data_IF_714435867500
#
_entry.id   IF_714435867500
#
_cell.length_a   1.000
_cell.length_b   1.000
_cell.length_c   1.000
_cell.angle_alpha   90.00
_cell.angle_beta   90.00
_cell.angle_gamma   90.00
#
_symmetry.space_group_name_H-M   'P 1'
#
loop_
_entity.id
_entity.type
_entity.pdbx_description
1 polymer ?
#
# COMPACT_ATOMS: atom_id res chain seq x y z
N UNK A 1 6.93 -12.34 -8.02
CA UNK A 1 7.27 -11.53 -6.43
C UNK A 1 6.32 -10.57 -6.17
N UNK A 2 6.50 -10.76 -4.58
CA UNK A 2 5.41 -9.96 -3.88
C UNK A 2 5.21 -8.82 -3.48
N UNK A 3 6.38 -8.41 -4.14
CA UNK A 3 6.46 -6.76 -4.74
C UNK A 3 6.64 -6.27 -6.08
N UNK A 4 5.79 -5.78 -6.94
CA UNK A 4 6.49 -5.23 -8.52
C UNK A 4 6.90 -3.93 -8.55
N UNK A 5 6.94 -3.79 -9.33
CA UNK A 5 7.45 -1.78 -9.69
C UNK A 5 6.85 -0.72 -9.41
N UNK A 6 4.87 -1.14 -9.50
CA UNK A 6 4.63 -0.22 -9.28
C UNK A 6 4.12 -0.19 -7.60
N UNK A 7 4.52 -1.28 -6.47
CA UNK A 7 4.47 -1.35 -5.08
C UNK A 7 5.68 -0.48 -4.78
N UNK A 8 6.87 -1.04 -5.40
CA UNK A 8 7.82 -0.06 -5.10
C UNK A 8 7.90 1.43 -5.41
N UNK A 9 7.31 2.02 -5.95
CA UNK A 9 6.61 3.10 -6.49
C UNK A 9 6.00 4.31 -5.72
N UNK A 10 4.36 3.30 -5.22
CA UNK A 10 3.76 3.50 -4.03
C UNK A 10 4.38 3.83 -2.64
N UNK A 11 5.36 2.66 -2.42
CA UNK A 11 6.14 2.81 -1.29
C UNK A 11 6.68 4.00 -1.02
N UNK A 12 7.57 4.63 -1.97
CA UNK A 12 8.35 5.42 -2.21
C UNK A 12 7.71 6.80 -1.66
N UNK A 13 6.50 6.70 -2.52
CA UNK A 13 5.88 7.97 -2.17
C UNK A 13 5.03 7.97 -0.48
N UNK A 14 4.78 7.00 -0.19
CA UNK A 14 4.34 6.83 1.13
C UNK A 14 5.41 7.20 1.64
N UNK A 15 6.71 6.86 1.82
CA UNK A 15 7.69 7.20 2.56
C UNK A 15 7.89 8.74 2.16
N UNK A 16 7.80 9.67 1.51
CA UNK A 16 8.15 10.72 1.01
C UNK A 16 6.74 12.08 1.91
N UNK A 17 5.96 11.03 1.45
CA UNK A 17 4.60 11.80 2.43
C UNK A 17 4.48 11.99 4.05
N UNK A 18 5.32 10.78 4.64
CA UNK A 18 5.19 10.20 6.44
C UNK A 18 6.47 11.14 6.66
N UNK A 19 7.80 11.48 5.61
CA UNK A 19 8.79 12.53 6.48
C UNK A 19 8.30 13.96 5.99
N UNK A 20 6.94 14.27 5.06
CA UNK A 20 6.62 15.73 4.97
C UNK A 20 5.60 15.62 6.52
N UNK A 21 4.88 14.87 6.77
CA UNK A 21 4.11 14.27 8.00
C UNK A 21 4.80 15.06 9.28
N UNK A 22 5.87 14.09 9.29
CA UNK A 22 6.83 14.11 10.75
C UNK A 22 7.76 15.33 10.84
N UNK A 23 8.26 15.95 9.68
CA UNK A 23 9.20 17.44 9.53
C UNK A 23 8.36 18.60 10.20
N UNK A 24 6.95 18.43 9.32
CA UNK A 24 5.93 19.68 9.21
C UNK A 24 4.88 19.33 10.29
N UNK A 25 5.03 18.38 11.32
CA UNK A 25 4.03 18.40 12.25
C UNK A 25 2.81 18.14 12.19
N UNK A 26 1.97 18.33 10.60
CA UNK A 26 0.94 18.53 10.03
C UNK A 26 -0.55 17.55 10.98
N UNK A 27 -0.36 16.62 11.34
CA UNK A 27 -1.21 15.59 11.91
C UNK A 27 -1.20 16.00 13.68
N UNK A 28 -1.83 17.11 13.91
CA UNK A 28 -1.42 17.64 15.47
C UNK A 28 -3.09 17.31 16.20
N UNK A 29 -3.68 16.47 15.52
CA UNK A 29 -5.26 16.33 16.21
C UNK A 29 -5.59 14.90 15.83
N UNK A 30 -5.75 13.71 16.87
CA UNK A 30 -6.46 12.37 16.01
C UNK A 30 -7.64 12.53 15.18
N UNK A 31 -7.34 12.60 13.72
CA UNK A 31 -8.42 12.96 12.72
C UNK A 31 -9.23 10.93 12.40
N UNK A 32 -10.35 10.56 12.95
CA UNK A 32 -10.65 9.24 12.66
C UNK A 32 -10.59 9.26 11.37
N UNK A 33 -11.54 10.16 10.79
CA UNK A 33 -11.70 10.30 9.37
C UNK A 33 -9.95 10.55 8.24
N UNK A 34 -8.89 10.46 8.41
CA UNK A 34 -7.37 10.56 8.17
C UNK A 34 -7.13 9.36 8.31
N UNK A 35 -8.08 8.32 9.11
CA UNK A 35 -7.56 6.94 9.55
C UNK A 35 -8.35 5.99 8.50
N UNK A 36 -9.62 6.42 8.25
CA UNK A 36 -10.11 6.02 7.55
C UNK A 36 -10.01 5.86 6.22
N UNK A 37 -9.38 7.41 5.70
CA UNK A 37 -9.25 7.05 3.95
C UNK A 37 -7.69 6.27 4.05
N UNK A 38 -6.90 6.48 4.66
CA UNK A 38 -5.81 5.51 4.90
C UNK A 38 -5.92 4.01 5.22
N UNK A 39 -6.54 3.60 5.69
CA UNK A 39 -6.76 1.94 5.74
C UNK A 39 -7.70 1.90 4.41
N UNK A 40 -8.61 2.88 3.96
CA UNK A 40 -9.17 2.51 2.22
C UNK A 40 -8.61 2.54 1.35
N UNK A 41 -7.30 3.82 1.75
CA UNK A 41 -6.14 3.63 0.14
C UNK A 41 -5.35 2.30 0.31
N UNK A 42 -4.42 2.06 1.41
CA UNK A 42 -3.77 1.18 1.72
C UNK A 42 -3.99 0.20 1.74
N UNK A 43 -5.52 -0.24 2.11
CA UNK A 43 -5.88 -1.57 2.19
C UNK A 43 -6.91 -2.51 1.14
N UNK A 44 -7.31 -1.53 0.19
CA UNK A 44 -7.94 -1.89 -0.55
C UNK A 44 -7.68 -1.00 -1.88
N UNK A 45 -7.37 0.08 -2.12
CA UNK A 45 -7.10 0.84 -3.56
C UNK A 45 -6.16 0.35 -3.73
N UNK A 46 -4.92 0.16 -3.24
CA UNK A 46 -3.27 0.05 -3.21
C UNK A 46 -3.34 -1.04 -4.20
N UNK A 47 -3.46 -2.17 -3.64
CA UNK A 47 -3.38 -3.75 -3.61
C UNK A 47 -4.49 -3.81 -5.21
N UNK A 48 -5.54 -3.14 -4.94
CA UNK A 48 -6.38 -3.83 -6.54
C UNK A 48 -6.00 -3.04 -7.47
N UNK A 49 -4.97 -1.91 -7.39
CA UNK A 49 -4.16 -1.41 -8.72
C UNK A 49 -3.23 -2.13 -8.74
N UNK A 50 -2.21 -2.71 -8.14
CA UNK A 50 -1.09 -3.31 -7.65
C UNK A 50 -1.80 -4.78 -8.13
N UNK A 51 -2.45 -5.33 -8.32
CA UNK A 51 -2.39 -7.00 -8.76
C UNK A 51 -3.31 -6.17 -10.19
N UNK A 52 -4.19 -5.59 -10.63
CA UNK A 52 -4.41 -5.02 -11.68
C UNK A 52 -2.59 -4.35 -12.84
N UNK A 53 -2.30 -4.00 -12.53
CA UNK A 53 -0.51 -4.20 -12.94
C UNK A 53 -0.04 -5.16 -13.36
N UNK A 54 -0.01 -5.84 -12.14
CA UNK A 54 0.29 -7.19 -12.69
C UNK A 54 0.43 -7.92 -13.58
N UNK A 55 -1.53 -8.10 -13.39
CA UNK A 55 -1.94 -9.05 -13.86
C UNK A 55 -1.81 -8.61 -15.52
N UNK A 56 -1.99 -7.23 -15.81
CA UNK A 56 -2.17 -6.73 -16.93
C UNK A 56 -0.19 -7.35 -17.67
N UNK A 57 0.42 -6.76 -16.83
CA UNK A 57 1.75 -7.54 -17.45
C UNK A 57 2.67 -8.52 -17.63
N UNK A 58 1.89 -9.25 -16.60
CA UNK A 58 2.18 -10.93 -17.01
C UNK A 58 1.22 -11.38 -18.59
N UNK A 59 -0.27 -10.80 -18.07
CA UNK A 59 -0.79 -10.97 -19.74
C UNK A 59 -0.20 -10.51 -21.14
N UNK A 60 1.08 -9.52 -21.24
CA UNK A 60 0.86 -8.60 -22.08
C UNK A 60 1.81 -9.69 -23.14
N UNK A 61 2.45 -10.77 -22.74
CA UNK A 61 3.58 -11.86 -23.74
C UNK A 61 3.21 -12.92 -23.47
N UNK A 62 2.18 -13.48 -22.53
CA UNK A 62 2.21 -14.65 -22.73
C UNK A 62 0.67 -14.94 -22.85
N UNK A 63 0.26 -16.12 -24.01
CA UNK A 63 -1.33 -16.41 -23.86
C UNK A 63 -1.99 -17.75 -22.87
N UNK A 64 -0.74 -18.18 -22.21
CA UNK A 64 -1.27 -18.86 -21.08
C UNK A 64 -0.17 -18.45 -19.98
N UNK A 65 -1.38 -17.87 -18.77
CA UNK A 65 -1.13 -17.05 -17.47
C UNK A 65 -1.24 -19.14 -16.27
N UNK A 66 0.17 -18.89 -15.58
CA UNK A 66 0.21 -19.72 -14.75
C UNK A 66 -0.58 -19.18 -13.80
N UNK A 67 -1.28 -20.05 -12.84
CA UNK A 67 -2.41 -20.61 -11.98
C UNK A 67 -1.64 -19.80 -10.36
N UNK A 68 -0.42 -20.01 -10.49
CA UNK A 68 0.29 -19.63 -9.27
C UNK A 68 0.93 -18.39 -9.30
N UNK A 69 0.88 -17.62 -10.49
CA UNK A 69 1.17 -16.82 -10.64
C UNK A 69 0.28 -15.61 -10.48
N UNK A 70 -1.41 -16.08 -10.67
CA UNK A 70 -2.35 -15.47 -10.26
C UNK A 70 -3.12 -15.35 -8.93
N UNK A 71 -2.47 -16.98 -8.34
CA UNK A 71 -2.57 -16.88 -6.89
C UNK A 71 -1.37 -15.80 -5.83
N UNK A 72 0.06 -15.53 -6.97
CA UNK A 72 0.53 -14.26 -6.16
C UNK A 72 0.57 -13.45 -5.89
N UNK A 73 -0.41 -12.49 -6.88
CA UNK A 73 -0.97 -11.23 -7.48
C UNK A 73 -2.22 -10.89 -6.11
N UNK A 74 -3.27 -12.30 -5.81
CA UNK A 74 -4.26 -11.66 -4.68
C UNK A 74 -3.22 -11.92 -2.93
N UNK A 75 -1.79 -12.42 -3.01
CA UNK A 75 -1.19 -12.17 -1.75
C UNK A 75 -0.43 -10.79 -1.51
N UNK A 76 -1.10 -10.31 -2.68
CA UNK A 76 -0.42 -8.13 -1.97
C UNK A 76 -1.79 -7.88 -1.49
N UNK A 77 -2.67 -8.57 -1.32
CA UNK A 77 -3.54 -7.69 -0.40
C UNK A 77 -3.29 -8.06 1.26
N UNK A 78 -2.83 -9.13 1.52
CA UNK A 78 -2.23 -9.57 2.94
C UNK A 78 -1.06 -8.20 2.98
N UNK A 79 -0.21 -8.23 2.08
CA UNK A 79 0.86 -7.76 2.80
C UNK A 79 0.64 -6.35 2.27
N UNK A 80 -0.24 -5.77 1.71
CA UNK A 80 -0.67 -4.13 2.00
C UNK A 80 -1.30 -4.10 3.05
N UNK A 81 -2.06 -4.65 3.58
CA UNK A 81 -2.74 -5.03 5.06
C UNK A 81 -1.47 -4.88 5.94
N UNK A 82 -0.60 -6.03 6.02
CA UNK A 82 0.50 -5.54 6.98
C UNK A 82 1.21 -4.21 6.85
N UNK A 83 1.77 -3.56 5.79
CA UNK A 83 2.00 -2.35 5.42
C UNK A 83 1.48 -0.94 6.41
N UNK A 84 -0.12 -1.59 6.42
CA UNK A 84 -0.81 -0.55 6.42
C UNK A 84 -1.21 -0.75 8.02
N UNK A 85 -1.16 -1.54 8.30
CA UNK A 85 -1.04 -2.05 10.24
C UNK A 85 0.21 -1.33 10.63
N UNK A 86 1.35 -1.44 10.07
CA UNK A 86 2.45 -0.87 10.45
C UNK A 86 2.09 0.64 10.58
N UNK A 87 2.24 1.22 9.14
CA UNK A 87 1.83 2.84 9.19
C UNK A 87 1.11 3.19 10.66
N UNK A 88 -0.16 3.12 10.53
CA UNK A 88 -1.23 3.17 11.39
C UNK A 88 -0.63 3.30 12.86
N UNK A 89 0.17 1.84 12.96
CA UNK A 89 0.85 1.84 14.68
C UNK A 89 1.66 2.99 14.38
N UNK A 90 2.62 3.81 14.16
CA UNK A 90 3.84 4.32 13.79
C UNK A 90 2.91 5.89 13.46
N UNK A 91 1.99 6.37 12.90
CA UNK A 91 1.44 7.57 12.87
C UNK A 91 0.67 7.67 14.30
N UNK A 92 -0.05 6.77 14.95
CA UNK A 92 -0.28 6.70 16.31
C UNK A 92 0.77 6.97 17.35
N UNK A 93 1.97 6.29 17.16
CA UNK A 93 3.15 6.52 18.26
C UNK A 93 3.63 7.94 18.76
N UNK A 94 3.62 8.58 16.92
CA UNK A 94 4.08 10.03 16.58
C UNK A 94 3.13 11.02 16.93
N UNK A 95 1.62 10.64 16.92
CA UNK A 95 0.49 11.39 17.16
C UNK A 95 0.36 11.79 19.15
N UNK A 96 0.54 10.94 19.80
CA UNK A 96 0.63 10.73 21.05
C UNK A 96 1.49 11.50 22.49
N UNK A 97 2.56 12.27 21.79
CA UNK A 97 3.44 13.10 21.81
C UNK A 97 2.77 14.69 21.73
#
# INVERSE_FOLDING_TARGET
MFFGTFDYIILTLIFIFNLGIWKYKIIRKRNWILYLIAFFLLGFIIPFFSMGFEINKATENEPVIDNFTLLYTYFRFPIWWFISAIEVFILRKITKK
#
